data_IF_985261268957
#
_entry.id   IF_985261268957
#
_cell.length_a   1.000
_cell.length_b   1.000
_cell.length_c   1.000
_cell.angle_alpha   90.00
_cell.angle_beta   90.00
_cell.angle_gamma   90.00
#
_symmetry.space_group_name_H-M   'P 1'
#
loop_
_entity.id
_entity.type
_entity.pdbx_description
1 polymer ?
#
# COMPACT_ATOMS: atom_id res chain seq x y z
N UNK A 1 17.14 6.61 -2.00
CA UNK A 1 16.07 7.58 -1.76
C UNK A 1 15.00 5.60 -1.92
N UNK A 2 14.23 5.32 -0.73
CA UNK A 2 13.16 4.48 -1.02
C UNK A 2 11.70 4.96 -1.87
N UNK A 3 11.10 3.82 -2.71
CA UNK A 3 10.50 4.57 -3.57
C UNK A 3 9.20 3.68 -2.88
N UNK A 4 7.84 4.33 -3.31
CA UNK A 4 7.00 3.53 -3.11
C UNK A 4 6.09 3.44 -3.98
N UNK A 5 5.78 2.40 -3.84
CA UNK A 5 4.99 1.45 -5.42
C UNK A 5 3.62 1.20 -5.51
N UNK A 6 2.57 1.53 -5.99
CA UNK A 6 1.28 1.30 -5.45
C UNK A 6 0.68 0.14 -6.18
N UNK A 7 -0.25 -0.89 -6.25
CA UNK A 7 -0.48 -2.01 -7.34
C UNK A 7 -1.72 -2.15 -7.10
N UNK A 8 -2.64 -1.45 -8.00
CA UNK A 8 -4.03 -2.16 -7.95
C UNK A 8 -5.10 -0.83 -7.01
N UNK A 9 -4.13 -0.82 -5.95
CA UNK A 9 -5.27 -0.17 -4.47
C UNK A 9 -4.97 1.72 -4.81
N UNK A 10 -6.26 2.04 -5.72
CA UNK A 10 -6.26 3.97 -5.60
C UNK A 10 -5.95 4.54 -4.21
N UNK A 11 -7.13 3.81 -3.36
CA UNK A 11 -7.31 4.37 -1.89
C UNK A 11 -5.91 4.40 -1.35
N UNK A 12 -5.24 3.14 -1.53
CA UNK A 12 -3.66 3.27 -1.27
C UNK A 12 -2.74 3.87 -1.27
N UNK A 13 -3.12 4.56 -2.35
CA UNK A 13 -1.90 5.30 -3.22
C UNK A 13 -2.04 7.03 -2.90
N UNK A 14 -3.64 6.72 -2.78
CA UNK A 14 -4.06 8.78 -2.00
C UNK A 14 -3.56 8.70 -1.02
N UNK A 15 -3.84 7.54 0.15
CA UNK A 15 -3.71 7.90 1.30
C UNK A 15 -2.20 8.25 2.26
N UNK A 16 -1.08 7.44 1.22
CA UNK A 16 0.06 7.36 1.28
C UNK A 16 0.35 8.97 0.47
N UNK A 17 0.62 9.48 -0.41
CA UNK A 17 0.65 10.91 -1.51
C UNK A 17 0.47 11.72 -0.52
N UNK A 18 -0.78 11.81 0.34
CA UNK A 18 -2.00 12.91 0.95
C UNK A 18 -0.78 12.90 2.39
N UNK A 19 0.25 11.67 2.89
CA UNK A 19 1.08 11.73 3.81
C UNK A 19 2.33 12.39 3.50
N UNK A 20 2.40 13.02 1.68
CA UNK A 20 3.65 13.10 1.32
C UNK A 20 4.80 12.03 1.18
N UNK A 21 4.32 10.69 0.86
CA UNK A 21 5.26 9.88 0.49
C UNK A 21 5.33 10.01 -1.25
N UNK A 22 6.44 9.71 -1.94
CA UNK A 22 6.50 9.54 -2.85
C UNK A 22 6.05 8.11 -3.79
N UNK A 23 4.73 8.06 -4.28
CA UNK A 23 3.65 7.38 -4.60
C UNK A 23 3.84 7.65 -5.86
N UNK A 24 3.98 6.11 -6.71
CA UNK A 24 4.42 5.40 -7.88
C UNK A 24 3.01 4.44 -8.18
N UNK A 25 1.74 4.64 -8.88
CA UNK A 25 0.86 4.14 -9.26
C UNK A 25 0.80 3.19 -10.54
N UNK A 26 0.67 2.00 -10.12
CA UNK A 26 0.78 0.91 -11.37
C UNK A 26 -0.87 -0.11 -11.41
N UNK A 27 -1.55 0.20 -12.44
CA UNK A 27 -2.56 -0.55 -12.04
C UNK A 27 -3.72 -0.60 -13.40
N UNK A 28 -5.30 -0.89 -13.44
CA UNK A 28 -6.04 -0.41 -14.27
C UNK A 28 -7.17 0.64 -13.73
N UNK A 29 -7.41 1.19 -14.13
CA UNK A 29 -7.90 2.65 -13.45
C UNK A 29 -8.65 3.48 -14.29
N UNK A 30 -10.03 3.72 -14.22
CA UNK A 30 -10.86 4.66 -15.37
C UNK A 30 -10.42 6.42 -15.34
N UNK A 31 -10.74 6.95 -15.66
CA UNK A 31 -10.24 8.15 -16.06
C UNK A 31 -10.59 9.47 -14.52
N UNK A 32 -11.60 8.62 -14.12
CA UNK A 32 -12.13 9.43 -13.01
C UNK A 32 -11.01 8.99 -11.93
N UNK A 33 -10.61 7.59 -11.60
CA UNK A 33 -9.98 7.28 -10.41
C UNK A 33 -8.29 8.07 -10.80
N UNK A 34 -7.89 8.01 -11.73
CA UNK A 34 -6.75 8.51 -12.84
C UNK A 34 -7.06 10.07 -11.98
N UNK A 35 -7.67 10.66 -12.72
CA UNK A 35 -7.71 12.04 -12.22
C UNK A 35 -7.86 12.53 -10.68
N UNK A 36 -8.50 11.61 -9.78
CA UNK A 36 -8.54 11.97 -8.76
C UNK A 36 -7.47 11.75 -7.78
N UNK A 37 -6.46 10.66 -8.39
CA UNK A 37 -5.14 10.32 -7.84
C UNK A 37 -4.16 11.49 -8.63
N UNK A 38 -4.56 11.35 -9.31
CA UNK A 38 -3.64 12.59 -9.82
C UNK A 38 -3.21 14.39 -8.53
N UNK A 39 -4.89 14.71 -8.83
CA UNK A 39 -5.29 15.75 -7.91
C UNK A 39 -4.70 15.57 -6.24
N UNK A 40 -4.28 14.66 -6.14
CA UNK A 40 -3.83 14.01 -4.98
C UNK A 40 -2.36 13.91 -4.80
N UNK A 41 -1.69 13.93 -6.44
CA UNK A 41 -0.18 14.49 -6.55
C UNK A 41 0.64 12.33 -6.19
N UNK A 42 -0.47 11.54 -6.86
CA UNK A 42 -0.22 10.20 -6.87
C UNK A 42 0.33 10.27 -8.65
N UNK A 43 2.05 9.56 -8.83
CA UNK A 43 2.52 9.54 -9.92
C UNK A 43 1.95 8.60 -10.68
N UNK A 44 0.88 8.53 -11.50
CA UNK A 44 0.35 7.71 -12.60
C UNK A 44 1.65 7.16 -13.41
N UNK A 45 2.37 6.19 -13.11
CA UNK A 45 3.33 5.16 -13.71
C UNK A 45 3.25 4.25 -15.47
N UNK A 46 2.34 3.71 -15.09
CA UNK A 46 2.20 2.72 -15.77
C UNK A 46 0.26 2.30 -15.59
N UNK A 47 -0.30 3.15 -15.93
CA UNK A 47 -2.25 3.29 -16.21
C UNK A 47 -2.74 2.73 -17.04
N UNK A 48 -3.34 1.80 -17.19
CA UNK A 48 -4.19 0.81 -17.99
C UNK A 48 -5.74 1.37 -17.58
N UNK A 49 -6.58 1.90 -19.09
CA UNK A 49 -8.06 2.35 -18.65
C UNK A 49 -8.86 1.41 -18.69
N UNK A 50 -8.51 0.21 -19.02
CA UNK A 50 -9.05 -0.96 -19.28
C UNK A 50 -8.18 -2.27 -19.61
N UNK A 51 -9.29 -3.45 -19.03
CA UNK A 51 -8.45 -4.89 -19.32
C UNK A 51 -8.02 -5.59 -17.45
N UNK A 52 -7.64 -6.30 -17.26
CA UNK A 52 -6.81 -6.75 -16.46
C UNK A 52 -5.48 -6.60 -16.12
N UNK A 53 -5.01 -6.81 -14.96
CA UNK A 53 -3.44 -7.34 -14.57
C UNK A 53 -2.52 -8.16 -14.95
N UNK A 54 -2.54 -8.45 -16.45
CA UNK A 54 -2.15 -9.65 -16.68
C UNK A 54 0.09 -9.66 -16.45
N UNK A 55 0.26 -10.67 -16.44
CA UNK A 55 1.32 -11.38 -16.31
C UNK A 55 2.49 -10.08 -16.85
N UNK A 56 2.18 -10.12 -17.89
CA UNK A 56 3.33 -8.99 -19.53
C UNK A 56 3.00 -7.55 -18.22
N UNK A 57 2.05 -7.39 -18.01
CA UNK A 57 1.28 -6.19 -17.59
C UNK A 57 2.17 -5.70 -16.15
N UNK A 58 1.93 -6.35 -15.49
CA UNK A 58 3.22 -6.77 -14.16
C UNK A 58 4.81 -7.04 -14.49
N UNK A 59 4.96 -7.39 -15.65
CA UNK A 59 6.69 -7.22 -15.95
C UNK A 59 7.18 -6.20 -15.71
N UNK A 60 5.74 -5.19 -16.01
CA UNK A 60 6.50 -3.81 -16.16
C UNK A 60 7.17 -3.18 -14.88
N UNK A 61 6.79 -3.43 -13.91
CA UNK A 61 6.68 -3.45 -12.32
C UNK A 61 7.91 -3.94 -11.82
N UNK A 62 8.22 -5.27 -12.45
CA UNK A 62 9.17 -5.60 -11.85
C UNK A 62 10.57 -5.04 -12.59
N UNK A 63 10.54 -4.06 -13.24
CA UNK A 63 11.77 -3.48 -14.41
C UNK A 63 11.70 -2.14 -13.31
N UNK A 64 10.85 -1.57 -12.50
CA UNK A 64 10.31 -0.55 -11.94
C UNK A 64 10.95 -0.58 -10.44
N UNK A 65 11.20 -1.70 -9.72
CA UNK A 65 11.63 -2.08 -8.15
C UNK A 65 12.95 -2.27 -8.47
N UNK A 66 13.15 -1.71 -7.33
CA UNK A 66 15.05 -1.26 -7.03
C UNK A 66 14.87 -1.77 -4.99
N UNK A 67 16.08 -2.52 -5.01
CA UNK A 67 16.68 -2.46 -3.85
C UNK A 67 16.15 -1.79 -2.95
N UNK A 68 15.18 -1.92 -1.76
CA UNK A 68 15.04 -0.93 -0.56
C UNK A 68 13.61 -0.22 -0.86
N UNK A 69 13.01 -0.33 -2.38
CA UNK A 69 11.82 0.15 -2.63
C UNK A 69 10.45 -0.80 -1.73
N UNK A 70 9.27 -0.11 -1.52
CA UNK A 70 8.24 -0.87 -0.66
C UNK A 70 6.85 -1.16 -1.91
N UNK A 71 6.75 -2.20 -2.50
CA UNK A 71 5.69 -2.48 -2.71
C UNK A 71 4.29 -2.85 -2.40
N UNK A 72 3.11 -1.90 -2.04
CA UNK A 72 1.68 -1.80 -1.86
C UNK A 72 0.31 -2.38 -2.53
N UNK A 73 0.18 -3.64 -1.68
CA UNK A 73 -0.86 -3.64 -2.29
C UNK A 73 -2.31 -4.28 -1.32
N UNK A 74 -3.22 -4.44 -1.86
CA UNK A 74 -4.81 -4.92 -1.10
C UNK A 74 -5.03 -6.12 -1.21
N UNK A 75 -6.00 -7.04 -0.61
CA UNK A 75 -6.40 -7.83 -0.77
C UNK A 75 -7.70 -7.77 -1.86
N UNK A 76 -7.67 -6.89 -2.64
CA UNK A 76 -9.18 -6.91 -3.62
C UNK A 76 -8.14 -7.66 -5.02
N UNK A 77 -6.48 -7.36 -4.79
CA UNK A 77 -6.08 -7.57 -6.40
C UNK A 77 -6.28 -9.32 -6.59
N UNK A 78 -6.69 -10.12 -6.12
CA UNK A 78 -6.87 -11.46 -6.53
C UNK A 78 -5.06 -12.22 -6.37
N UNK A 79 -5.31 -13.47 -5.56
CA UNK A 79 -4.17 -14.05 -4.72
C UNK A 79 -3.45 -14.47 -6.03
N UNK A 80 -3.64 -14.39 -7.47
CA UNK A 80 -2.55 -15.07 -8.05
C UNK A 80 -1.51 -13.78 -8.62
N UNK A 81 -2.52 -12.93 -8.73
CA UNK A 81 -1.72 -11.15 -8.70
C UNK A 81 -1.06 -10.89 -8.19
N UNK A 82 -1.70 -11.04 -6.75
CA UNK A 82 -0.81 -10.53 -5.56
C UNK A 82 0.59 -11.33 -5.66
N UNK A 83 0.72 -12.60 -5.30
CA UNK A 83 1.87 -13.74 -4.90
C UNK A 83 3.09 -13.72 -6.40
N UNK A 84 2.44 -13.34 -7.57
CA UNK A 84 3.24 -12.73 -9.12
C UNK A 84 4.32 -11.42 -8.50
N UNK A 85 3.10 -10.45 -8.01
CA UNK A 85 3.88 -8.95 -7.90
C UNK A 85 5.08 -9.21 -6.47
N UNK A 86 4.42 -10.07 -5.77
CA UNK A 86 5.26 -9.85 -4.46
C UNK A 86 6.46 -11.08 -4.76
N UNK A 87 6.72 -12.17 -5.63
CA UNK A 87 7.81 -12.37 -6.06
C UNK A 87 8.80 -11.81 -6.74
N UNK A 88 8.29 -11.06 -7.89
CA UNK A 88 9.06 -9.52 -8.10
C UNK A 88 9.63 -8.85 -7.31
N UNK A 89 8.84 -8.12 -6.16
CA UNK A 89 9.45 -7.54 -5.25
C UNK A 89 10.16 -7.96 -4.63
N UNK A 90 10.42 -9.23 -4.29
CA UNK A 90 11.53 -10.48 -4.01
C UNK A 90 12.41 -10.24 -4.04
N UNK A 91 12.55 -10.53 -5.36
CA UNK A 91 13.61 -11.06 -6.11
C UNK A 91 14.27 -9.54 -6.55
N UNK A 92 13.52 -8.57 -6.23
CA UNK A 92 14.15 -6.92 -6.56
C UNK A 92 14.55 -5.89 -5.35
N UNK A 93 14.52 -7.16 -4.22
CA UNK A 93 14.57 -6.87 -2.41
C UNK A 93 13.79 -5.61 -2.34
N UNK A 94 12.68 -5.53 -2.53
CA UNK A 94 11.74 -4.48 -2.50
C UNK A 94 11.06 -5.25 -1.49
N UNK A 95 10.01 -4.40 -0.42
CA UNK A 95 9.47 -4.86 1.01
C UNK A 95 8.12 -4.89 -0.12
N UNK A 96 7.07 -6.25 0.43
CA UNK A 96 6.02 -6.10 0.29
C UNK A 96 5.23 -5.83 1.29
N UNK A 97 4.15 -4.73 1.08
CA UNK A 97 3.37 -4.62 2.41
C UNK A 97 1.51 -4.78 1.44
N UNK A 98 1.27 -6.20 2.30
CA UNK A 98 -0.56 -6.26 2.23
C UNK A 98 -1.13 -5.08 3.22
N UNK A 99 -2.42 -4.64 2.85
CA UNK A 99 -2.93 -4.09 3.44
C UNK A 99 -4.72 -4.84 3.66
N UNK A 100 -5.13 -5.04 4.57
CA UNK A 100 -6.69 -5.71 4.56
C UNK A 100 -7.53 -5.01 4.94
N UNK A 101 -8.50 -3.98 3.64
CA UNK A 101 -8.64 -3.08 4.38
C UNK A 101 -10.34 -3.85 4.50
N UNK A 102 -11.09 -3.08 4.94
CA UNK A 102 -12.82 -3.28 5.53
C UNK A 102 -13.10 -4.12 3.89
N UNK A 103 -13.96 -5.40 4.09
CA UNK A 103 -14.99 -6.31 3.66
C UNK A 103 -13.73 -6.74 2.59
N UNK A 104 -12.53 -6.42 2.52
CA UNK A 104 -11.70 -7.46 1.71
C UNK A 104 -11.40 -8.79 2.61
N UNK A 105 -10.99 -9.92 2.24
CA UNK A 105 -10.49 -11.11 2.17
C UNK A 105 -9.07 -11.91 1.92
N UNK A 106 -8.49 -11.66 2.73
CA UNK A 106 -6.35 -12.04 2.34
C UNK A 106 -6.89 -13.49 2.81
N UNK A 107 -6.05 -14.33 1.90
CA UNK A 107 -6.04 -15.72 2.01
C UNK A 107 -3.86 -15.87 2.84
N UNK A 108 -3.94 -17.15 3.45
CA UNK A 108 -3.18 -17.51 4.34
C UNK A 108 -1.73 -17.07 3.21
N UNK A 109 -1.42 -17.73 1.45
CA UNK A 109 -0.65 -17.23 1.00
C UNK A 109 -0.41 -16.13 0.86
N UNK A 110 -1.10 -14.76 0.67
CA UNK A 110 -0.68 -13.78 0.64
C UNK A 110 -0.64 -13.07 1.94
N UNK A 111 -0.62 -13.27 3.11
CA UNK A 111 0.05 -13.52 4.27
C UNK A 111 1.60 -13.74 4.02
N UNK A 112 1.89 -15.03 4.16
CA UNK A 112 3.33 -15.57 3.94
C UNK A 112 4.28 -15.17 2.85
N UNK A 113 3.21 -14.12 2.00
CA UNK A 113 4.52 -13.35 0.97
C UNK A 113 4.87 -12.20 1.35
N UNK A 114 3.63 -11.47 2.60
CA UNK A 114 3.79 -10.35 2.77
C UNK A 114 5.26 -9.97 3.95
N UNK A 115 6.15 -8.89 3.91
CA UNK A 115 6.57 -8.73 4.77
C UNK A 115 6.15 -7.95 6.10
N UNK A 116 4.97 -7.07 5.59
CA UNK A 116 4.32 -6.45 6.34
C UNK A 116 2.89 -6.78 6.17
N UNK A 117 1.83 -6.81 7.08
CA UNK A 117 0.68 -7.18 6.71
C UNK A 117 0.08 -6.27 8.00
N UNK A 118 -0.98 -4.88 7.15
CA UNK A 118 -1.53 -4.00 7.90
C UNK A 118 -3.19 -4.92 7.75
N UNK A 119 -3.89 -5.23 8.74
CA UNK A 119 -4.92 -5.83 9.01
C UNK A 119 -5.63 -5.34 10.21
N UNK A 120 -7.15 -5.30 10.36
CA UNK A 120 -7.56 -5.12 11.80
C UNK A 120 -7.81 -6.51 12.04
N UNK A 121 -8.02 -6.63 13.76
CA UNK A 121 -8.46 -8.00 14.27
C UNK A 121 -9.24 -8.75 13.84
N UNK A 122 -8.48 -10.08 13.58
CA UNK A 122 -8.98 -11.69 12.93
C UNK A 122 -8.89 -11.22 11.29
N UNK A 123 -8.29 -10.13 10.70
CA UNK A 123 -7.88 -10.20 9.38
C UNK A 123 -6.60 -10.71 9.25
N UNK A 124 -5.80 -10.80 10.43
CA UNK A 124 -4.56 -11.45 10.13
C UNK A 124 -4.38 -12.72 9.67
N UNK A 125 -3.48 -13.07 8.54
CA UNK A 125 -3.17 -14.36 7.52
C UNK A 125 -2.28 -14.76 7.70
N UNK A 126 -1.85 -15.84 7.70
CA UNK A 126 -0.37 -16.63 7.12
C UNK A 126 0.33 -15.77 8.39
N UNK A 127 2.02 -15.89 8.12
CA UNK A 127 2.71 -15.91 8.70
C UNK A 127 3.62 -14.97 8.00
N UNK A 128 3.34 -13.86 8.16
CA UNK A 128 3.98 -12.12 7.57
C UNK A 128 5.45 -11.75 8.56
N UNK A 129 6.23 -11.47 7.70
CA UNK A 129 7.55 -10.83 8.49
C UNK A 129 7.38 -10.00 9.75
N UNK A 130 5.99 -9.18 9.29
CA UNK A 130 5.51 -8.10 10.53
C UNK A 130 4.07 -7.98 10.62
N UNK A 131 3.50 -8.01 11.88
CA UNK A 131 1.74 -7.53 11.53
C UNK A 131 1.88 -6.24 12.14
N UNK A 132 1.04 -5.70 11.64
CA UNK A 132 0.35 -4.28 12.23
C UNK A 132 -1.50 -4.29 12.16
N UNK A 133 -2.04 -4.33 13.74
CA UNK A 133 -3.34 -4.10 13.74
C UNK A 133 -3.57 -3.13 14.55
N UNK A 134 -4.42 -2.02 13.11
CA UNK A 134 -5.05 -1.01 13.77
C UNK A 134 -6.62 -1.23 14.86
N UNK A 135 -6.56 -0.67 15.44
CA UNK A 135 -7.43 -0.75 16.46
C UNK A 135 -9.32 -0.54 16.12
N UNK A 136 -9.91 -1.05 16.68
CA UNK A 136 -11.49 -0.78 16.49
C UNK A 136 -11.65 0.58 16.12
N UNK A 137 -12.37 1.16 15.00
CA UNK A 137 -12.44 2.52 14.55
C UNK A 137 -11.27 3.51 13.72
N UNK A 138 -10.00 2.68 13.68
CA UNK A 138 -8.82 3.01 13.62
C UNK A 138 -9.09 2.70 11.41
N UNK A 139 -8.79 3.39 11.10
CA UNK A 139 -8.70 3.49 9.12
C UNK A 139 -7.24 2.68 8.92
N UNK A 140 -7.86 1.28 8.47
CA UNK A 140 -6.83 0.72 7.84
C UNK A 140 -5.69 1.54 6.63
N UNK A 141 -6.66 2.11 5.88
CA UNK A 141 -6.29 3.00 4.77
C UNK A 141 -5.47 4.33 5.15
N UNK A 142 -5.45 4.96 6.80
CA UNK A 142 -4.91 5.95 6.84
C UNK A 142 -4.00 5.89 7.36
N UNK A 143 -4.05 4.44 8.19
CA UNK A 143 -2.70 3.87 8.70
C UNK A 143 -1.57 3.71 7.85
N UNK A 144 -1.77 2.99 6.76
CA UNK A 144 -1.27 2.63 5.48
C UNK A 144 -0.22 3.38 4.79
N UNK A 145 -1.15 4.98 4.24
CA UNK A 145 -0.78 5.68 3.78
C UNK A 145 0.17 6.60 4.95
N UNK A 146 -0.12 6.77 5.90
CA UNK A 146 0.76 7.03 6.89
C UNK A 146 2.65 6.54 7.57
N UNK A 147 2.19 5.10 7.00
CA UNK A 147 3.34 3.92 7.46
C UNK A 147 3.94 3.99 5.94
N UNK A 148 3.80 4.31 4.61
CA UNK A 148 4.51 4.89 3.80
C UNK A 148 5.37 5.80 3.54
N UNK A 149 4.63 6.82 4.34
CA UNK A 149 5.99 7.90 4.99
C UNK A 149 6.72 7.50 5.41
N UNK A 150 6.57 7.26 7.28
CA UNK A 150 7.43 6.36 7.68
C UNK A 150 8.51 5.71 7.06
N UNK A 151 7.80 4.29 6.43
CA UNK A 151 8.68 3.75 5.81
C UNK A 151 10.30 4.00 4.59
N UNK A 152 9.67 4.84 3.58
CA UNK A 152 10.33 6.08 2.91
C UNK A 152 11.35 6.48 3.46
N UNK A 153 11.41 7.55 5.20
CA UNK A 153 12.00 7.89 5.71
C UNK A 153 12.77 6.74 6.89
N UNK A 154 12.42 5.44 6.53
CA UNK A 154 13.63 4.19 7.33
C UNK A 154 12.92 4.40 8.84
N UNK A 155 12.08 4.78 9.08
CA UNK A 155 11.85 4.46 10.46
C UNK A 155 11.24 2.80 10.72
N UNK A 156 11.57 2.60 11.93
CA UNK A 156 11.11 1.45 12.71
C UNK A 156 9.63 1.60 12.95
N UNK A 157 9.23 -0.08 13.52
CA UNK A 157 7.90 0.03 14.56
C UNK A 157 7.63 1.48 14.89
N UNK A 158 8.54 1.06 16.28
CA UNK A 158 8.23 1.90 17.55
C UNK A 158 7.84 3.10 17.15
N UNK A 159 8.97 3.77 16.62
CA UNK A 159 8.92 5.09 15.90
C UNK A 159 7.83 5.44 14.85
N UNK A 160 7.14 4.98 14.05
CA UNK A 160 6.10 5.16 13.13
C UNK A 160 4.32 4.73 13.81
N UNK A 161 4.49 4.20 14.76
CA UNK A 161 3.11 3.87 15.15
C UNK A 161 2.83 4.88 16.22
N UNK A 162 3.52 6.28 16.59
CA UNK A 162 2.32 6.85 16.90
C UNK A 162 1.65 7.72 16.06
N UNK A 163 2.61 8.30 14.80
CA UNK A 163 2.07 8.90 13.64
C UNK A 163 0.95 8.07 12.82
N UNK A 164 1.28 6.82 12.77
CA UNK A 164 0.54 5.90 12.13
C UNK A 164 -1.12 6.23 13.09
N UNK A 165 -1.08 5.58 14.11
CA UNK A 165 -2.55 6.33 14.95
C UNK A 165 -3.36 7.44 15.16
N UNK A 166 -2.07 8.33 15.21
CA UNK A 166 -2.96 9.80 14.94
C UNK A 166 -3.56 9.48 13.66
N UNK A 167 -3.16 9.42 12.45
CA UNK A 167 -3.20 9.33 10.61
C UNK A 167 -4.80 8.56 10.74
N UNK A 168 -4.59 7.78 11.38
CA UNK A 168 -6.02 6.02 11.70
C UNK A 168 -6.75 7.02 12.48
N UNK A 169 -6.93 7.88 13.52
CA UNK A 169 -7.76 8.39 14.08
C UNK A 169 -8.88 9.26 13.14
N UNK A 170 -8.11 9.35 11.94
CA UNK A 170 -8.71 9.90 11.19
C UNK A 170 -10.19 9.23 10.52
N UNK A 171 -11.37 9.22 9.88
CA UNK A 171 -12.66 8.29 9.52
C UNK A 171 -11.96 7.73 8.25
N UNK A 172 -13.20 7.71 7.28
CA UNK A 172 -13.11 6.93 6.34
C UNK A 172 -12.34 7.63 4.92
N UNK A 173 -12.08 8.75 5.15
CA UNK A 173 -11.71 9.77 4.00
C UNK A 173 -9.96 9.67 4.56
N UNK A 174 -8.58 9.40 3.65
CA UNK A 174 -7.23 9.80 4.12
C UNK A 174 -6.71 11.27 4.13
N UNK A 175 -6.94 11.47 5.97
CA UNK A 175 -5.77 13.06 6.20
C UNK A 175 -4.93 12.87 5.15
N UNK A 176 -5.17 14.40 5.55
CA UNK A 176 -3.59 15.06 4.56
C UNK A 176 -2.69 15.41 5.71
N UNK A 177 -1.00 14.87 5.41
CA UNK A 177 -0.20 15.23 6.32
C UNK A 177 -0.02 16.48 7.49
N UNK A 178 -0.64 17.22 6.64
CA UNK A 178 -0.25 19.05 7.82
C UNK A 178 -1.54 18.83 8.75
N UNK A 179 -2.74 18.01 8.79
CA UNK A 179 -4.14 17.62 9.83
C UNK A 179 -3.20 16.21 10.63
N UNK A 180 -2.61 15.40 10.20
CA UNK A 180 -2.18 14.66 11.12
C UNK A 180 -0.60 15.02 11.73
N UNK A 181 -0.11 16.40 11.37
CA UNK A 181 1.26 16.55 11.87
C UNK A 181 0.98 17.79 13.30
N UNK A 182 0.02 18.68 12.73
CA UNK A 182 -0.44 19.68 13.50
C UNK A 182 -1.46 19.91 14.09
N UNK A 183 -2.95 18.95 13.61
CA UNK A 183 -4.14 19.12 14.48
C UNK A 183 -3.92 17.99 15.59
#
# INVERSE_FOLDING_TARGET
MSRTFVLGASRLAVAAARMKADVNYVGVADESASSWMTANHVFLRDVWLEGELTTRRLQRLYHRLYPGSSLWMDASLGEETFLRAASYARERRARVVLCVCDGQTATPAMGDAADWLVARSGGAVGAPGQTVTPAAGESVVSWAGAMALCLMNGLDLARMTPFCKRAAAFGEEPPWYDEVAYG
#
